data_IF_759679189747
#
_entry.id   IF_759679189747
#
_cell.length_a   1.000
_cell.length_b   1.000
_cell.length_c   1.000
_cell.angle_alpha   90.00
_cell.angle_beta   90.00
_cell.angle_gamma   90.00
#
_symmetry.space_group_name_H-M   'P 1'
#
loop_
_entity.id
_entity.type
_entity.pdbx_description
1 polymer ?
#
# COMPACT_ATOMS: atom_id res chain seq x y z
N UNK A 1 -9.17 -2.40 -13.39
CA UNK A 1 -7.80 -1.75 -12.28
C UNK A 1 -6.75 -1.02 -12.39
N UNK A 2 -6.17 -1.24 -13.65
CA UNK A 2 -5.54 0.05 -13.87
C UNK A 2 -5.93 1.38 -13.50
N UNK A 3 -6.87 1.61 -14.19
CA UNK A 3 -7.74 2.90 -14.02
C UNK A 3 -7.69 3.57 -11.88
N UNK A 4 -7.71 2.88 -11.49
CA UNK A 4 -7.47 3.56 -9.73
C UNK A 4 -6.45 4.65 -10.07
N UNK A 5 -5.30 3.93 -10.29
CA UNK A 5 -3.77 4.96 -9.81
C UNK A 5 -4.14 6.15 -11.20
N UNK A 6 -4.48 6.49 -12.12
CA UNK A 6 -4.20 8.05 -13.15
C UNK A 6 -5.98 8.37 -11.85
N UNK A 7 -6.69 7.71 -12.01
CA UNK A 7 -8.22 8.32 -11.30
C UNK A 7 -7.94 9.06 -9.95
N UNK A 8 -7.20 7.92 -9.40
CA UNK A 8 -7.44 8.94 -7.95
C UNK A 8 -5.82 10.09 -7.73
N UNK A 9 -5.12 10.30 -8.78
CA UNK A 9 -3.86 11.12 -8.93
C UNK A 9 -5.04 12.47 -9.92
N UNK A 10 -5.96 11.94 -10.79
CA UNK A 10 -7.02 13.08 -11.04
C UNK A 10 -7.79 13.92 -10.51
N UNK A 11 -8.47 12.77 -9.41
CA UNK A 11 -9.60 13.54 -8.31
C UNK A 11 -8.77 13.88 -7.58
N UNK A 12 -7.16 14.06 -6.74
CA UNK A 12 -6.56 15.08 -5.96
C UNK A 12 -6.30 16.04 -6.47
N UNK A 13 -5.60 16.11 -7.50
CA UNK A 13 -5.40 17.13 -8.52
C UNK A 13 -7.03 18.25 -9.01
N UNK A 14 -8.14 17.51 -9.05
CA UNK A 14 -8.90 18.54 -9.46
C UNK A 14 -9.41 19.24 -7.70
N UNK A 15 -9.13 18.54 -7.08
CA UNK A 15 -9.64 19.29 -5.45
C UNK A 15 -8.47 20.13 -4.99
N UNK A 16 -7.29 19.74 -5.34
CA UNK A 16 -5.83 21.13 -4.74
C UNK A 16 -5.89 22.01 -6.16
N UNK A 17 -6.27 21.69 -7.40
CA UNK A 17 -5.80 22.44 -8.36
C UNK A 17 -6.69 23.36 -8.84
N UNK A 18 -7.48 24.02 -8.03
CA UNK A 18 -8.82 25.11 -8.37
C UNK A 18 -7.44 26.14 -8.74
N UNK A 19 -6.81 26.70 -7.99
CA UNK A 19 -6.48 28.11 -7.87
C UNK A 19 -4.66 28.28 -8.12
N UNK A 20 -4.38 26.87 -8.42
CA UNK A 20 -3.00 26.66 -8.74
C UNK A 20 -2.51 25.28 -9.27
N UNK A 21 -1.83 25.48 -10.68
CA UNK A 21 -1.26 24.02 -11.57
C UNK A 21 -0.39 23.60 -10.52
N UNK A 22 0.51 24.22 -10.16
CA UNK A 22 1.94 23.47 -8.60
C UNK A 22 1.31 22.63 -7.65
N UNK A 23 -0.17 23.23 -6.84
CA UNK A 23 -1.39 22.61 -6.07
C UNK A 23 -2.17 21.88 -7.04
N UNK A 24 -2.38 21.83 -7.84
CA UNK A 24 -3.10 20.52 -9.14
C UNK A 24 -1.68 19.23 -8.75
N UNK A 25 -0.65 19.75 -9.04
CA UNK A 25 0.44 18.28 -9.54
C UNK A 25 0.84 17.84 -8.10
N UNK A 26 1.26 18.23 -6.88
CA UNK A 26 1.16 18.24 -5.86
C UNK A 26 -0.15 17.11 -5.42
N UNK A 27 -1.63 17.88 -5.82
CA UNK A 27 -2.47 17.08 -5.45
C UNK A 27 -2.41 15.64 -6.07
N UNK A 28 -1.68 15.76 -7.68
CA UNK A 28 -1.65 14.46 -8.16
C UNK A 28 -0.51 13.40 -7.71
N UNK A 29 -0.05 13.92 -7.21
CA UNK A 29 1.17 12.71 -6.94
C UNK A 29 0.52 12.95 -5.44
N UNK A 30 0.41 13.44 -4.57
CA UNK A 30 -0.28 13.05 -3.73
C UNK A 30 -1.53 11.98 -3.86
N UNK A 31 -2.52 12.40 -4.25
CA UNK A 31 -3.72 10.90 -4.70
C UNK A 31 -2.89 10.10 -5.59
N UNK A 32 -2.19 9.88 -6.69
CA UNK A 32 -1.54 9.09 -7.18
C UNK A 32 -0.77 7.82 -6.49
N UNK A 33 0.24 8.43 -5.23
CA UNK A 33 0.90 7.87 -4.49
C UNK A 33 -0.25 6.88 -3.50
N UNK A 34 -0.99 8.19 -2.70
CA UNK A 34 -1.75 7.01 -2.12
C UNK A 34 -2.96 5.99 -2.85
N UNK A 35 -3.39 5.98 -4.22
CA UNK A 35 -3.75 4.89 -4.51
C UNK A 35 -3.28 3.69 -5.18
N UNK A 36 -1.37 3.96 -5.43
CA UNK A 36 -0.77 2.98 -5.62
C UNK A 36 -0.34 2.28 -4.52
N UNK A 37 -0.58 2.94 -3.17
CA UNK A 37 0.00 2.15 -2.24
C UNK A 37 -1.28 0.97 -1.77
N UNK A 38 -2.35 1.64 -1.79
CA UNK A 38 -3.49 0.82 -1.87
C UNK A 38 -3.70 0.29 -2.37
N UNK A 39 -3.72 -0.10 -3.91
CA UNK A 39 -3.72 -0.90 -4.99
C UNK A 39 -2.25 -2.15 -4.58
N UNK A 40 -1.24 -2.35 -3.74
CA UNK A 40 -0.23 -2.66 -4.13
C UNK A 40 -0.44 -3.45 -2.73
N UNK A 41 -1.12 -2.65 -1.87
CA UNK A 41 -1.17 -3.53 -0.20
C UNK A 41 -2.22 -4.43 -0.90
N UNK A 42 -3.51 -3.97 -1.22
CA UNK A 42 -4.77 -4.88 -1.09
C UNK A 42 -4.10 -6.09 -2.81
N UNK A 43 -3.68 -6.01 -3.78
CA UNK A 43 -2.85 -6.75 -4.46
C UNK A 43 -2.08 -7.87 -3.36
N UNK A 44 -1.86 -7.57 -2.54
CA UNK A 44 -0.44 -8.24 -1.60
C UNK A 44 -1.22 -9.29 -0.58
N UNK A 45 -2.09 -8.44 -0.10
CA UNK A 45 -3.04 -9.39 1.13
C UNK A 45 -3.85 -10.07 0.14
N UNK A 46 -4.57 -9.73 -1.24
CA UNK A 46 -4.94 -10.97 -2.27
C UNK A 46 -3.97 -12.36 -2.10
N UNK A 47 -2.90 -11.80 -2.48
CA UNK A 47 -1.78 -13.48 -2.95
C UNK A 47 -1.41 -13.75 -1.48
N UNK A 48 -1.30 -13.12 -0.30
CA UNK A 48 -1.48 -13.77 0.86
C UNK A 48 -2.43 -14.49 1.32
N UNK A 49 -3.65 -14.14 1.06
CA UNK A 49 -4.69 -14.62 1.58
C UNK A 49 -5.41 -16.18 0.06
N UNK A 50 -4.82 -15.68 -1.24
CA UNK A 50 -5.41 -16.76 -2.28
C UNK A 50 -4.08 -17.75 -1.39
N UNK A 51 -3.57 -18.08 -0.63
CA UNK A 51 -2.36 -19.46 -0.43
C UNK A 51 -3.24 -20.65 0.34
N UNK A 52 -4.80 -20.09 0.58
CA UNK A 52 -5.79 -20.86 0.97
C UNK A 52 -6.94 -20.35 1.33
N UNK A 53 -8.43 -20.78 0.30
CA UNK A 53 -9.37 -20.16 -0.74
C UNK A 53 -9.99 -20.46 0.94
N UNK A 54 -9.81 -19.52 1.86
CA UNK A 54 -10.99 -20.08 3.13
C UNK A 54 -12.28 -19.25 3.05
N UNK A 55 -13.43 -19.44 2.43
CA UNK A 55 -14.88 -18.38 2.46
C UNK A 55 -14.95 -17.55 3.28
N UNK A 56 -14.63 -17.63 4.93
CA UNK A 56 -14.58 -16.59 6.08
C UNK A 56 -13.71 -15.42 5.75
N UNK A 57 -12.56 -16.10 5.66
CA UNK A 57 -11.32 -15.26 5.46
C UNK A 57 -11.69 -13.58 4.17
N UNK A 58 -12.31 -14.56 3.20
CA UNK A 58 -12.60 -13.27 2.14
C UNK A 58 -13.63 -12.77 2.07
N UNK A 59 -15.04 -13.14 3.06
CA UNK A 59 -16.00 -12.44 3.46
C UNK A 59 -15.49 -11.27 4.44
N UNK A 60 -14.53 -11.53 5.42
CA UNK A 60 -14.64 -10.78 6.43
C UNK A 60 -13.64 -9.56 6.16
N UNK A 61 -12.85 -9.86 4.75
CA UNK A 61 -11.49 -9.30 4.39
C UNK A 61 -12.79 -7.66 3.62
N UNK A 62 -13.88 -8.86 2.66
CA UNK A 62 -14.20 -7.82 1.79
C UNK A 62 -15.72 -6.63 2.44
N UNK A 63 -16.48 -7.38 3.40
CA UNK A 63 -16.78 -6.35 4.68
C UNK A 63 -15.41 -5.31 5.10
N UNK A 64 -15.04 -5.80 5.51
CA UNK A 64 -13.79 -5.21 6.12
C UNK A 64 -13.26 -3.75 5.00
N UNK A 65 -12.95 -3.48 4.04
CA UNK A 65 -12.92 -3.14 2.92
C UNK A 65 -14.17 -2.07 2.44
N UNK A 66 -15.60 -2.70 2.41
CA UNK A 66 -16.52 -1.45 2.54
C UNK A 66 -16.69 -1.11 3.86
N UNK A 67 -16.66 -1.30 4.77
CA UNK A 67 -16.99 -0.73 5.85
C UNK A 67 -15.78 0.51 6.32
N UNK A 68 -14.60 -0.21 5.50
CA UNK A 68 -13.69 1.17 5.77
C UNK A 68 -13.72 2.39 5.11
N UNK A 69 -13.53 1.95 3.43
CA UNK A 69 -14.38 2.91 2.74
C UNK A 69 -15.38 3.70 3.18
N UNK A 70 -16.54 3.31 3.76
CA UNK A 70 -18.05 4.16 4.52
C UNK A 70 -17.33 4.93 5.74
N UNK A 71 -16.70 4.38 6.20
CA UNK A 71 -16.08 4.90 7.60
C UNK A 71 -15.57 5.99 7.40
N UNK A 72 -14.37 5.94 6.51
CA UNK A 72 -13.47 7.14 6.26
C UNK A 72 -13.93 8.21 5.34
N UNK A 73 -15.11 8.26 4.23
CA UNK A 73 -15.93 9.22 3.86
C UNK A 73 -16.77 9.97 4.82
N UNK A 74 -17.41 9.22 5.79
CA UNK A 74 -18.12 9.27 6.88
C UNK A 74 -17.32 10.61 8.00
N UNK A 75 -15.91 9.86 7.97
CA UNK A 75 -14.89 10.40 9.04
C UNK A 75 -15.02 12.05 8.30
N UNK A 76 -14.14 11.64 6.94
CA UNK A 76 -13.78 13.05 6.52
C UNK A 76 -14.68 13.79 6.23
N UNK A 77 -16.12 13.94 5.96
CA UNK A 77 -17.13 14.46 6.05
C UNK A 77 -17.51 15.35 6.89
N UNK A 78 -17.75 14.70 8.46
CA UNK A 78 -18.66 14.85 9.39
C UNK A 78 -17.44 15.27 10.21
N UNK A 79 -16.11 14.93 10.72
CA UNK A 79 -14.72 15.51 11.29
C UNK A 79 -13.79 15.80 10.87
N UNK A 80 -13.47 16.58 9.65
CA UNK A 80 -12.24 16.84 9.10
C UNK A 80 -10.98 16.83 9.75
N UNK A 81 -10.38 17.45 11.13
CA UNK A 81 -9.56 17.32 11.80
C UNK A 81 -9.30 16.13 12.21
N UNK A 82 -10.28 15.44 12.56
CA UNK A 82 -9.97 13.68 12.75
C UNK A 82 -9.68 12.91 11.64
N UNK A 83 -9.93 13.09 10.57
CA UNK A 83 -9.75 12.60 9.06
C UNK A 83 -8.45 12.91 9.08
N UNK A 84 -8.03 14.30 9.15
CA UNK A 84 -6.66 14.86 9.09
C UNK A 84 -5.69 14.18 9.84
N UNK A 85 -5.95 13.89 10.62
CA UNK A 85 -4.97 13.72 12.08
C UNK A 85 -5.04 12.22 12.13
N UNK A 86 -5.67 10.99 11.46
CA UNK A 86 -6.12 9.52 11.31
C UNK A 86 -5.29 9.28 9.58
N UNK A 87 -5.38 10.41 9.20
CA UNK A 87 -4.80 10.27 7.67
C UNK A 87 -3.27 10.37 7.88
N UNK A 88 -2.63 11.57 8.42
CA UNK A 88 -1.22 11.98 9.11
C UNK A 88 -0.46 10.42 10.08
N UNK A 89 -1.43 9.98 10.58
CA UNK A 89 -1.15 8.89 11.47
C UNK A 89 -0.58 7.46 10.46
N UNK A 90 -1.68 7.43 9.33
CA UNK A 90 -1.77 6.42 8.91
C UNK A 90 -0.44 6.40 7.87
N UNK A 91 -0.48 7.62 7.10
CA UNK A 91 1.09 8.18 6.56
C UNK A 91 2.64 7.82 6.98
N UNK A 92 2.08 7.85 8.33
CA UNK A 92 3.62 7.49 9.09
C UNK A 92 3.74 6.26 9.42
N UNK A 93 2.64 5.36 10.03
CA UNK A 93 2.27 3.78 9.52
C UNK A 93 2.87 3.14 8.58
N UNK A 94 2.79 3.78 7.20
CA UNK A 94 2.84 2.83 6.00
C UNK A 94 3.94 3.32 5.65
N UNK A 95 4.99 4.58 5.84
CA UNK A 95 5.97 4.73 5.76
C UNK A 95 7.48 4.32 6.67
N UNK A 96 7.20 3.88 7.80
CA UNK A 96 7.45 3.00 8.82
C UNK A 96 7.48 1.34 8.71
N UNK A 97 6.09 0.86 8.03
CA UNK A 97 6.43 -0.19 7.33
C UNK A 97 7.17 -0.34 6.30
N UNK A 98 6.61 0.49 5.28
CA UNK A 98 7.90 0.17 4.10
C UNK A 98 9.37 0.42 3.81
N UNK A 99 9.63 0.83 5.65
CA UNK A 99 11.12 0.95 5.54
C UNK A 99 11.78 -0.82 6.67
N UNK A 100 10.58 -0.87 7.12
CA UNK A 100 10.45 -2.28 8.03
C UNK A 100 10.80 -3.18 6.96
N UNK A 101 9.95 -3.23 5.70
CA UNK A 101 9.74 -4.48 4.93
C UNK A 101 11.05 -4.30 4.09
N UNK A 102 11.42 -3.21 3.79
CA UNK A 102 12.38 -3.16 2.67
C UNK A 102 13.68 -3.36 3.50
N UNK A 103 13.67 -3.16 4.97
CA UNK A 103 15.06 -3.91 5.29
C UNK A 103 15.24 -5.53 5.50
N UNK A 104 13.79 -5.81 5.89
CA UNK A 104 13.42 -7.27 5.84
C UNK A 104 14.05 -8.13 4.59
N UNK A 105 13.31 -7.33 3.73
CA UNK A 105 13.44 -8.06 2.26
C UNK A 105 15.41 -8.29 1.61
N UNK A 106 15.87 -6.99 2.00
CA UNK A 106 17.74 -7.10 2.47
C UNK A 106 18.19 -8.06 2.65
N UNK A 107 18.10 -8.21 3.96
CA UNK A 107 18.16 -9.52 5.00
C UNK A 107 17.64 -10.90 4.23
N UNK A 108 16.71 -10.75 3.63
CA UNK A 108 16.23 -12.13 2.87
C UNK A 108 16.75 -12.27 1.92
N UNK A 109 16.90 -11.31 0.75
CA UNK A 109 17.63 -11.55 -0.18
C UNK A 109 19.40 -12.14 -0.13
N UNK A 110 19.66 -11.13 1.23
CA UNK A 110 21.45 -11.43 1.18
C UNK A 110 21.35 -12.99 2.08
N UNK A 111 20.41 -13.28 3.12
CA UNK A 111 20.63 -14.75 3.02
C UNK A 111 20.28 -15.79 2.12
N UNK A 112 19.28 -15.57 1.13
CA UNK A 112 19.36 -16.33 0.24
C UNK A 112 20.55 -16.38 -0.76
N UNK A 113 21.37 -15.53 -0.98
CA UNK A 113 22.11 -15.49 -1.91
C UNK A 113 23.46 -16.17 -1.26
N UNK A 114 23.91 -16.03 0.00
CA UNK A 114 24.49 -17.08 0.99
C UNK A 114 24.46 -18.45 0.48
N UNK A 115 23.24 -18.71 0.92
CA UNK A 115 22.55 -19.91 0.76
C UNK A 115 23.04 -20.70 -0.71
N UNK A 116 22.32 -19.99 -2.03
CA UNK A 116 23.07 -20.67 -3.38
C UNK A 116 24.54 -20.31 -3.50
N UNK A 117 25.09 -19.76 -2.81
CA UNK A 117 27.25 -19.12 -3.16
C UNK A 117 27.21 -20.51 -2.23
N UNK A 118 26.65 -21.41 -1.18
CA UNK A 118 27.44 -22.02 -0.22
C UNK A 118 27.03 -23.36 -1.15
N UNK A 119 26.07 -23.97 -1.82
CA UNK A 119 25.93 -25.01 -2.68
C UNK A 119 26.29 -25.36 -3.81
N UNK A 120 26.63 -23.99 -4.53
CA UNK A 120 28.21 -23.98 -5.75
C UNK A 120 29.75 -24.15 -5.21
N UNK A 121 29.82 -24.47 -3.83
CA UNK A 121 31.30 -24.35 -3.13
C UNK A 121 31.39 -26.10 -2.83
N UNK A 122 30.37 -27.19 -3.49
CA UNK A 122 31.12 -28.29 -2.98
C UNK A 122 31.63 -28.89 -4.79
N UNK A 123 32.88 -28.92 -4.19
CA UNK A 123 33.91 -29.62 -5.20
C UNK A 123 33.89 -31.24 -5.00
N UNK A 124 33.24 -31.66 -5.78
CA UNK A 124 34.16 -33.18 -5.98
C UNK A 124 35.47 -33.33 -5.94
N UNK A 125 35.78 -33.87 -4.66
CA UNK A 125 36.80 -34.29 -4.32
C UNK A 125 37.29 -34.72 -3.23
N UNK A 126 37.03 -35.81 -2.18
CA UNK A 126 37.58 -37.00 -1.88
C UNK A 126 37.58 -38.36 -1.69
#
# INVERSE_FOLDING_TARGET
AFIRIPAGALLAAGALGADSATMGMVGALLGGSLAATSFATKATTRAAINTSPEPFTNWLASFFEDGLVVGIVWLATQHPLAFGIALAVMLVVSVLLLVVLFKFLKLVVRKLRAFVGQGAAEPTGA
#
